data_IF_030772919376
#
_entry.id   IF_030772919376
#
_cell.length_a   1.000
_cell.length_b   1.000
_cell.length_c   1.000
_cell.angle_alpha   90.00
_cell.angle_beta   90.00
_cell.angle_gamma   90.00
#
_symmetry.space_group_name_H-M   'P 1'
#
loop_
_entity.id
_entity.type
_entity.pdbx_description
1 polymer ?
#
# COMPACT_ATOMS: atom_id res chain seq x y z
N UNK A 1 5.26 -2.84 30.11
CA UNK A 1 5.25 -2.77 28.68
C UNK A 1 3.83 -3.50 28.17
N UNK A 2 3.05 -2.90 27.51
CA UNK A 2 1.67 -2.95 27.20
C UNK A 2 1.90 -3.96 26.10
N UNK A 3 2.04 -5.23 26.47
CA UNK A 3 1.73 -6.43 25.20
C UNK A 3 0.54 -7.22 24.40
N UNK A 4 -0.26 -5.97 24.40
CA UNK A 4 -2.06 -5.97 23.84
C UNK A 4 -2.50 -5.43 23.38
N UNK A 5 -1.95 -4.26 23.12
CA UNK A 5 -2.28 -3.32 21.98
C UNK A 5 -2.65 -4.34 20.56
N UNK A 6 -3.74 -4.25 19.86
CA UNK A 6 -4.52 -4.74 18.73
C UNK A 6 -2.76 -4.49 17.51
N UNK A 7 -2.89 -5.20 16.45
CA UNK A 7 -2.23 -5.08 15.21
C UNK A 7 -2.82 -4.96 14.24
N UNK A 8 -2.57 -3.93 13.51
CA UNK A 8 -3.41 -3.98 12.10
C UNK A 8 -2.48 -4.33 11.05
N UNK A 9 -2.98 -5.12 9.83
CA UNK A 9 -1.99 -6.13 9.03
C UNK A 9 -2.83 -4.51 7.81
N UNK A 10 -2.00 -4.39 6.97
CA UNK A 10 -2.44 -3.88 5.67
C UNK A 10 -1.64 -5.22 4.24
N UNK A 11 -3.26 -5.63 3.86
CA UNK A 11 -2.56 -5.87 2.73
C UNK A 11 -2.89 -5.14 1.19
N UNK A 12 -2.11 -5.58 0.77
CA UNK A 12 -1.81 -4.54 -0.63
C UNK A 12 -1.78 -6.14 -1.86
N UNK A 13 -2.26 -5.45 -2.72
CA UNK A 13 -2.29 -6.50 -3.80
C UNK A 13 -2.84 -5.81 -5.05
N UNK A 14 -2.86 -6.51 -6.92
CA UNK A 14 -2.85 -6.25 -7.73
C UNK A 14 -4.45 -5.23 -7.87
N UNK A 15 -5.15 -5.77 -6.57
CA UNK A 15 -7.09 -5.35 -6.38
C UNK A 15 -6.98 -4.02 -5.85
N UNK A 16 -5.70 -3.92 -4.80
CA UNK A 16 -5.84 -2.50 -4.17
C UNK A 16 -4.93 -2.84 -2.64
N UNK A 17 -6.04 -1.65 -1.61
CA UNK A 17 -5.44 -2.45 -0.21
C UNK A 17 -6.63 -2.31 0.60
N UNK A 18 -6.42 -3.57 1.50
CA UNK A 18 -7.44 -4.25 2.58
C UNK A 18 -6.51 -3.64 4.18
N UNK A 19 -7.66 -3.56 4.98
CA UNK A 19 -7.05 -3.29 6.41
C UNK A 19 -7.78 -4.33 7.51
N UNK A 20 -6.93 -5.02 7.85
CA UNK A 20 -7.36 -6.25 9.09
C UNK A 20 -6.97 -6.04 10.46
N UNK A 21 -7.74 -6.00 11.84
CA UNK A 21 -7.22 -5.95 12.56
C UNK A 21 -7.15 -7.67 13.27
N UNK A 22 -5.84 -7.58 14.13
CA UNK A 22 -5.09 -8.74 14.40
C UNK A 22 -5.42 -8.32 15.92
N UNK A 23 -6.25 -9.18 17.17
CA UNK A 23 -6.27 -9.34 18.42
C UNK A 23 -5.21 -9.71 18.80
N UNK A 24 -4.88 -9.19 20.16
CA UNK A 24 -3.93 -10.07 21.36
C UNK A 24 -4.19 -11.52 21.45
N UNK A 25 -3.68 -12.58 21.83
CA UNK A 25 -4.24 -14.41 21.79
C UNK A 25 -4.69 -14.74 20.49
N UNK A 26 -5.03 -14.17 18.96
CA UNK A 26 -4.75 -14.97 18.18
C UNK A 26 -4.25 -15.36 17.52
N UNK A 27 -3.87 -16.60 17.19
CA UNK A 27 -2.71 -17.55 16.24
C UNK A 27 -1.50 -16.63 15.52
N UNK A 28 -2.19 -15.59 14.91
CA UNK A 28 -1.27 -15.13 13.70
C UNK A 28 -0.63 -13.74 14.98
N UNK A 29 -0.97 -13.58 15.72
CA UNK A 29 -0.61 -11.90 16.41
C UNK A 29 1.24 -12.49 16.74
N UNK A 30 1.57 -13.46 17.27
CA UNK A 30 2.96 -13.40 17.75
C UNK A 30 3.86 -13.02 16.88
N UNK A 31 3.63 -14.16 15.28
CA UNK A 31 3.72 -13.97 13.82
C UNK A 31 3.77 -12.51 13.25
N UNK A 32 2.21 -11.74 13.27
CA UNK A 32 2.71 -10.33 13.00
C UNK A 32 3.20 -9.53 14.10
N UNK A 33 3.90 -9.43 15.46
CA UNK A 33 4.01 -8.65 16.23
C UNK A 33 5.71 -8.33 16.02
N UNK A 34 6.59 -9.63 15.75
CA UNK A 34 7.65 -9.80 15.33
C UNK A 34 8.10 -8.33 14.53
N UNK A 35 7.10 -8.12 12.93
CA UNK A 35 7.23 -7.45 12.27
C UNK A 35 6.43 -5.86 12.58
N UNK A 36 6.07 -5.57 13.15
CA UNK A 36 5.06 -4.81 13.52
C UNK A 36 5.30 -3.39 14.18
N UNK A 37 6.81 -3.70 14.67
CA UNK A 37 7.36 -1.51 15.08
C UNK A 37 7.46 -1.10 14.31
N UNK A 38 6.93 0.03 13.59
CA UNK A 38 6.74 0.84 12.99
C UNK A 38 5.78 2.15 13.31
N UNK A 39 6.49 3.06 13.76
CA UNK A 39 5.81 4.61 13.79
C UNK A 39 5.35 5.19 12.29
N UNK A 40 4.54 6.56 12.23
CA UNK A 40 4.33 7.20 11.14
C UNK A 40 5.23 7.39 10.19
N UNK A 41 6.65 7.75 10.80
CA UNK A 41 7.75 8.16 10.21
C UNK A 41 7.96 6.50 9.36
N UNK A 42 8.29 5.47 10.02
CA UNK A 42 9.24 4.47 9.36
C UNK A 42 7.99 3.79 8.46
N UNK A 43 6.74 4.23 8.33
CA UNK A 43 5.54 4.08 7.28
C UNK A 43 6.03 4.60 6.09
N UNK A 44 6.13 5.74 6.08
CA UNK A 44 6.55 6.94 4.84
C UNK A 44 8.00 6.43 4.76
N UNK A 45 8.85 5.94 5.08
CA UNK A 45 10.16 5.91 4.84
C UNK A 45 10.29 4.00 4.26
N UNK A 46 9.11 3.36 4.44
CA UNK A 46 8.75 1.85 3.74
C UNK A 46 8.26 2.57 2.65
N UNK A 47 7.30 2.74 2.91
CA UNK A 47 6.37 3.40 0.98
C UNK A 47 7.48 3.88 0.23
N UNK A 48 8.19 4.88 0.78
CA UNK A 48 9.42 5.55 -0.42
C UNK A 48 10.15 4.76 -0.97
N UNK A 49 11.10 3.45 0.39
CA UNK A 49 11.88 2.39 -0.43
C UNK A 49 11.28 1.61 -1.45
N UNK A 50 9.84 1.11 -0.87
CA UNK A 50 8.81 0.28 -1.93
C UNK A 50 8.78 0.47 -3.43
N UNK A 51 8.38 2.18 -3.31
CA UNK A 51 8.72 2.72 -4.64
C UNK A 51 9.49 3.51 -5.48
N UNK A 52 10.97 3.45 -4.95
CA UNK A 52 11.67 2.92 -5.59
C UNK A 52 12.56 1.65 -6.15
N UNK A 53 12.48 0.96 -5.01
CA UNK A 53 12.66 -0.56 -5.73
C UNK A 53 11.90 -0.88 -7.19
N UNK A 54 10.93 -0.20 -7.50
CA UNK A 54 10.13 -0.39 -8.66
C UNK A 54 9.43 -2.07 -8.66
N UNK A 55 9.55 -2.89 -7.35
CA UNK A 55 8.62 -4.11 -7.18
C UNK A 55 7.58 -3.42 -7.13
N UNK A 56 6.40 -4.10 -7.88
CA UNK A 56 5.48 -3.72 -7.40
C UNK A 56 4.73 -4.45 -5.37
N UNK A 57 4.21 -3.47 -4.89
CA UNK A 57 3.79 -3.62 -3.74
C UNK A 57 2.96 -4.68 -2.86
N UNK A 58 2.88 -5.98 -3.64
CA UNK A 58 2.42 -7.27 -3.49
C UNK A 58 3.23 -7.59 -2.32
N UNK A 59 2.08 -7.44 -0.87
CA UNK A 59 2.48 -7.61 1.03
C UNK A 59 1.22 -7.90 1.79
N UNK A 60 1.82 -8.24 2.99
CA UNK A 60 1.38 -8.27 4.22
C UNK A 60 2.23 -7.33 4.72
N UNK A 61 1.86 -5.86 5.58
CA UNK A 61 2.32 -4.74 6.05
C UNK A 61 1.86 -5.07 8.01
N UNK A 62 2.50 -5.24 8.47
CA UNK A 62 1.90 -5.37 10.20
C UNK A 62 2.39 -3.96 10.67
N UNK A 63 1.23 -2.99 11.49
CA UNK A 63 1.63 -2.00 12.13
C UNK A 63 1.04 -2.09 13.36
N UNK A 64 1.29 -1.97 14.22
CA UNK A 64 1.08 -1.18 15.83
C UNK A 64 -0.33 -0.21 16.05
N UNK A 65 -0.53 0.77 15.45
CA UNK A 65 -0.67 1.62 15.33
C UNK A 65 -1.74 2.11 14.04
N UNK A 66 -3.26 2.05 14.64
CA UNK A 66 -4.05 2.27 13.69
C UNK A 66 -3.79 3.71 12.31
N UNK A 67 -3.64 4.70 13.15
CA UNK A 67 -3.04 6.00 12.21
C UNK A 67 -1.74 5.29 11.03
N UNK A 68 -1.14 4.63 11.72
CA UNK A 68 -0.21 4.56 10.72
C UNK A 68 -0.44 3.65 9.48
N UNK A 69 -1.31 2.67 9.95
CA UNK A 69 -1.73 1.58 9.03
C UNK A 69 -2.89 2.46 8.11
N UNK A 70 -3.40 3.44 8.49
CA UNK A 70 -4.08 4.21 7.50
C UNK A 70 -2.85 5.36 6.61
N UNK A 71 -2.55 5.21 7.62
CA UNK A 71 -1.53 6.51 6.55
C UNK A 71 -0.38 6.06 5.21
N UNK A 72 0.04 4.70 5.78
CA UNK A 72 0.36 3.76 4.32
C UNK A 72 -1.04 3.15 3.96
N UNK A 73 -1.86 2.87 3.92
CA UNK A 73 -2.82 2.68 3.44
C UNK A 73 -3.59 3.49 2.04
N UNK A 74 -3.03 4.67 2.52
CA UNK A 74 -3.86 5.95 2.15
C UNK A 74 -2.97 5.94 0.61
N UNK A 75 -1.79 6.73 1.53
CA UNK A 75 -0.36 6.50 0.40
C UNK A 75 -0.16 5.68 -0.92
N UNK A 76 -0.79 4.62 -0.15
CA UNK A 76 -0.65 3.64 -1.64
C UNK A 76 -2.16 3.97 -2.71
N UNK A 77 -3.10 4.14 -2.06
CA UNK A 77 -3.85 4.24 -3.27
C UNK A 77 -3.94 5.17 -3.94
N UNK A 78 -3.44 6.51 -3.23
CA UNK A 78 -2.85 7.66 -3.98
C UNK A 78 -1.82 7.33 -5.30
N UNK A 79 -0.94 6.21 -4.63
CA UNK A 79 -0.06 5.89 -6.16
C UNK A 79 -0.62 5.32 -6.54
N UNK A 80 -1.63 4.14 -6.48
CA UNK A 80 -2.54 3.45 -7.43
C UNK A 80 -3.54 4.31 -8.40
N UNK A 81 -3.99 5.70 -8.02
CA UNK A 81 -4.62 6.24 -8.83
C UNK A 81 -3.61 7.24 -9.51
N UNK A 82 -2.89 8.08 -9.35
CA UNK A 82 -1.76 8.51 -10.26
C UNK A 82 -1.19 7.62 -11.17
N UNK A 83 -1.07 6.44 -11.13
CA UNK A 83 -0.60 5.56 -11.94
C UNK A 83 -2.40 5.14 -12.99
N UNK A 84 -3.05 4.69 -12.56
CA UNK A 84 -3.84 5.02 -13.61
C UNK A 84 -4.45 6.30 -14.24
N UNK A 85 -4.22 6.95 -13.65
CA UNK A 85 -4.18 8.74 -14.36
C UNK A 85 -3.18 8.62 -15.62
N UNK A 86 -1.80 8.76 -15.52
CA UNK A 86 -0.72 8.33 -15.97
C UNK A 86 -1.13 7.84 -17.45
N UNK A 87 -1.60 6.53 -17.03
CA UNK A 87 -1.85 5.19 -17.82
C UNK A 87 -2.82 5.86 -18.78
N UNK A 88 -3.77 6.94 -18.54
CA UNK A 88 -5.22 7.19 -19.26
C UNK A 88 -4.57 8.38 -20.50
N UNK A 89 -3.85 9.55 -19.45
CA UNK A 89 -3.01 10.03 -20.55
C UNK A 89 -2.31 10.07 -21.36
N UNK A 90 -1.54 8.67 -21.47
CA UNK A 90 -0.86 7.96 -22.40
C UNK A 90 -2.05 7.33 -23.37
N UNK A 91 -2.72 6.89 -23.04
CA UNK A 91 -3.55 6.16 -23.80
C UNK A 91 -4.46 7.10 -25.11
N UNK A 92 -4.78 8.59 -24.15
CA UNK A 92 -5.39 9.75 -24.88
C UNK A 92 -4.14 10.02 -25.73
N UNK A 93 -2.90 10.45 -24.84
CA UNK A 93 -1.66 10.94 -26.24
C UNK A 93 -1.77 9.53 -27.46
N UNK A 94 -1.80 8.45 -27.22
CA UNK A 94 -1.71 7.60 -28.30
C UNK A 94 -3.29 7.80 -29.14
N UNK A 95 -3.65 7.60 -28.76
CA UNK A 95 -5.25 8.19 -29.46
C UNK A 95 -5.42 9.43 -30.34
N UNK A 96 -5.20 10.16 -29.83
CA UNK A 96 -4.69 11.86 -30.16
C UNK A 96 -3.50 11.75 -31.18
N UNK A 97 -2.87 10.85 -31.38
CA UNK A 97 -1.46 10.89 -32.36
C UNK A 97 -1.82 9.58 -33.38
N UNK A 98 -2.64 9.02 -33.48
CA UNK A 98 -3.19 7.66 -34.14
C UNK A 98 -3.85 9.05 -35.21
N UNK A 99 -3.27 9.77 -36.52
CA UNK A 99 -4.07 10.16 -37.43
C UNK A 99 -4.80 9.22 -38.01
N UNK A 100 -6.28 9.77 -38.73
CA UNK A 100 -7.43 8.95 -39.05
C UNK A 100 -6.82 8.55 -40.54
N UNK A 101 -6.74 7.41 -41.08
CA UNK A 101 -6.29 6.93 -42.22
C UNK A 101 -7.28 7.28 -43.24
N UNK A 102 -7.17 8.81 -43.52
CA UNK A 102 -8.13 9.16 -44.83
C UNK A 102 -7.58 7.96 -45.90
N UNK A 103 -8.94 7.71 -46.24
CA UNK A 103 -8.92 6.61 -47.59
C UNK A 103 -9.80 7.67 -48.48
#
# INVERSE_FOLDING_TARGET
MNDNAPIFSVTIDAKGVALARIEPGSRGYRKSRKKAIMRQRDALELHRKLKAVGKGHDGVYAFQFLDTARTFAMLHLQAIEHAIQDNMDRVLAYDATAKPKTR
#
